data_IF_486380507067
#
_entry.id   IF_486380507067
#
_cell.length_a   1.000
_cell.length_b   1.000
_cell.length_c   1.000
_cell.angle_alpha   90.00
_cell.angle_beta   90.00
_cell.angle_gamma   90.00
#
_symmetry.space_group_name_H-M   'P 1'
#
loop_
_entity.id
_entity.type
_entity.pdbx_description
1 polymer ?
#
# COMPACT_ATOMS: atom_id res chain seq x y z
N UNK A 1 -12.42 -28.42 26.60
CA UNK A 1 -11.29 -28.55 25.79
C UNK A 1 -10.33 -27.17 26.37
N UNK A 2 -9.07 -27.98 26.46
CA UNK A 2 -7.83 -27.22 27.33
C UNK A 2 -7.09 -27.17 26.29
N UNK A 3 -6.43 -25.66 25.51
CA UNK A 3 -5.59 -25.67 24.79
C UNK A 3 -5.40 -24.19 24.04
N UNK A 4 -5.71 -23.33 24.40
CA UNK A 4 -5.20 -21.93 23.95
C UNK A 4 -4.31 -21.37 25.49
N UNK A 5 -3.56 -22.03 25.62
CA UNK A 5 -1.59 -21.83 25.58
C UNK A 5 -1.38 -20.88 24.66
N UNK A 6 -0.69 -19.63 24.66
CA UNK A 6 -0.81 -18.98 23.64
C UNK A 6 0.60 -19.32 22.95
N UNK A 7 0.27 -19.69 22.29
CA UNK A 7 1.33 -20.12 20.97
C UNK A 7 3.18 -19.40 21.41
N UNK A 8 2.54 -17.91 21.36
CA UNK A 8 3.53 -17.14 22.23
C UNK A 8 4.04 -17.05 23.53
N UNK A 9 3.15 -17.41 24.67
CA UNK A 9 3.37 -17.69 26.00
C UNK A 9 4.56 -18.42 25.80
N UNK A 10 4.96 -19.58 25.02
CA UNK A 10 5.34 -20.95 25.37
C UNK A 10 6.86 -20.38 24.17
N UNK A 11 7.12 -19.87 23.25
CA UNK A 11 8.15 -19.67 22.46
C UNK A 11 9.12 -18.50 22.76
N UNK A 12 8.28 -17.21 23.66
CA UNK A 12 8.75 -15.90 24.02
C UNK A 12 8.43 -15.71 25.57
N UNK A 13 9.09 -15.71 27.00
CA UNK A 13 8.73 -15.54 27.53
C UNK A 13 7.77 -13.60 27.79
N UNK A 14 7.51 -13.44 27.16
CA UNK A 14 6.59 -11.62 27.06
C UNK A 14 5.69 -11.75 28.25
N UNK A 15 5.70 -10.52 28.92
CA UNK A 15 5.38 -10.09 29.70
C UNK A 15 3.36 -9.91 29.50
N UNK A 16 2.40 -9.95 29.77
CA UNK A 16 1.10 -10.10 29.03
C UNK A 16 0.60 -8.49 28.90
N UNK A 17 0.55 -8.83 27.41
CA UNK A 17 0.66 -7.51 25.87
C UNK A 17 -0.94 -7.06 26.73
N UNK A 18 -0.85 -5.78 27.45
CA UNK A 18 -2.19 -5.04 27.54
C UNK A 18 -3.22 -5.34 26.38
N UNK A 19 -4.52 -5.60 26.61
CA UNK A 19 -5.30 -5.87 25.78
C UNK A 19 -6.08 -4.35 25.12
N UNK A 20 -5.14 -3.90 23.82
CA UNK A 20 -5.70 -2.79 22.77
C UNK A 20 -7.36 -3.17 22.95
N UNK A 21 -7.87 -1.64 22.41
CA UNK A 21 -9.51 -1.41 22.12
C UNK A 21 -9.68 -2.55 20.92
N UNK A 22 -10.60 -3.37 20.26
CA UNK A 22 -10.73 -3.42 18.85
C UNK A 22 -10.81 -1.90 18.03
N UNK A 23 -9.91 -1.96 16.74
CA UNK A 23 -10.51 -1.27 15.79
C UNK A 23 -11.48 -1.50 14.60
N UNK A 24 -12.02 -0.23 14.69
CA UNK A 24 -12.99 -0.28 13.98
C UNK A 24 -12.69 -0.69 12.47
N UNK A 25 -14.09 -1.22 11.91
CA UNK A 25 -13.46 -1.96 10.44
C UNK A 25 -13.52 -1.23 9.35
N UNK A 26 -12.63 -1.38 8.30
CA UNK A 26 -11.55 -0.72 8.03
C UNK A 26 -11.01 0.81 8.40
N UNK A 27 -10.34 0.20 9.24
CA UNK A 27 -9.03 1.57 9.92
C UNK A 27 -8.22 1.67 9.21
N UNK A 28 -7.40 0.75 8.55
CA UNK A 28 -6.28 1.72 7.47
C UNK A 28 -6.82 1.76 6.07
N UNK A 29 -7.86 1.72 5.94
CA UNK A 29 -8.28 2.13 4.53
C UNK A 29 -8.19 3.67 4.15
N UNK A 30 -8.00 4.38 4.70
CA UNK A 30 -7.38 6.09 3.65
C UNK A 30 -5.64 5.58 3.75
N UNK A 31 -5.20 5.46 4.63
CA UNK A 31 -3.70 4.82 4.27
C UNK A 31 -3.15 4.49 3.36
N UNK A 32 -3.69 3.28 2.95
CA UNK A 32 -3.95 2.00 2.26
C UNK A 32 -4.28 3.01 0.60
N UNK A 33 -5.55 4.24 0.58
CA UNK A 33 -5.91 4.66 -0.65
C UNK A 33 -4.61 5.50 -0.95
N UNK A 34 -4.28 6.16 0.17
CA UNK A 34 -3.05 7.48 0.12
C UNK A 34 -1.76 6.39 -1.05
N UNK A 35 -1.72 5.65 -0.12
CA UNK A 35 -0.28 4.56 -0.62
C UNK A 35 -0.90 4.16 -2.23
N UNK A 36 -2.18 3.90 -2.51
CA UNK A 36 -2.45 3.16 -3.69
C UNK A 36 -2.12 4.42 -4.79
N UNK A 37 -2.87 5.49 -4.39
CA UNK A 37 -2.46 7.00 -5.44
C UNK A 37 -0.85 7.05 -5.68
N UNK A 38 -0.47 7.49 -5.08
CA UNK A 38 1.22 6.98 -5.06
C UNK A 38 2.15 6.09 -6.01
N UNK A 39 1.33 4.55 -5.78
CA UNK A 39 2.06 3.53 -6.26
C UNK A 39 1.82 3.90 -7.77
N UNK A 40 0.12 4.52 -8.30
CA UNK A 40 -0.58 4.22 -9.60
C UNK A 40 0.85 5.36 -10.09
N UNK A 41 0.89 6.71 -9.27
CA UNK A 41 1.77 8.07 -10.35
C UNK A 41 3.04 7.53 -10.27
N UNK A 42 3.80 6.32 -9.60
CA UNK A 42 5.05 5.64 -9.52
C UNK A 42 5.10 5.26 -11.14
N UNK A 43 4.19 4.16 -10.83
CA UNK A 43 3.95 3.38 -11.91
C UNK A 43 3.41 4.19 -13.43
N UNK A 44 2.84 5.00 -13.22
CA UNK A 44 2.11 5.75 -14.70
C UNK A 44 3.23 6.83 -15.40
N UNK A 45 3.64 7.35 -13.97
CA UNK A 45 4.93 8.95 -14.73
C UNK A 45 5.88 8.27 -14.19
N UNK A 46 6.83 7.30 -13.27
CA UNK A 46 7.92 7.13 -13.11
C UNK A 46 8.35 6.29 -14.23
N UNK A 47 7.60 5.10 -14.39
CA UNK A 47 7.80 3.65 -14.93
C UNK A 47 7.70 3.27 -16.60
N UNK A 48 6.21 4.78 -16.59
CA UNK A 48 6.27 4.84 -17.92
C UNK A 48 5.13 3.56 -17.98
N UNK A 49 4.15 3.32 -17.52
CA UNK A 49 3.40 1.91 -17.44
C UNK A 49 2.31 2.32 -18.18
N UNK A 50 1.46 1.83 -19.30
CA UNK A 50 0.46 2.29 -19.41
C UNK A 50 -0.85 1.68 -18.97
N UNK A 51 -2.19 2.61 -18.74
CA UNK A 51 -2.80 2.51 -17.63
C UNK A 51 -3.66 0.86 -16.97
N UNK A 52 -3.92 0.02 -18.28
CA UNK A 52 -4.25 -1.55 -17.76
C UNK A 52 -2.69 -1.77 -17.03
N UNK A 53 -1.72 -1.99 -17.79
CA UNK A 53 -0.47 -2.56 -17.01
C UNK A 53 -0.45 -2.00 -15.46
N UNK A 54 -0.65 -0.70 -15.21
CA UNK A 54 -0.68 0.07 -13.67
C UNK A 54 -1.52 -0.56 -12.76
N UNK A 55 -2.96 -0.73 -13.51
CA UNK A 55 -3.56 -1.72 -12.38
C UNK A 55 -3.73 -3.07 -12.46
N UNK A 56 -2.63 -3.82 -13.56
CA UNK A 56 -2.26 -5.01 -13.10
C UNK A 56 -1.61 -4.83 -12.31
N UNK A 57 -0.54 -4.01 -12.14
CA UNK A 57 0.70 -4.25 -11.00
C UNK A 57 -0.07 -3.69 -9.79
N UNK A 58 -0.64 -3.04 -9.47
CA UNK A 58 -1.67 -2.34 -8.26
C UNK A 58 -2.20 -3.72 -7.89
N UNK A 59 -3.53 -4.08 -8.35
CA UNK A 59 -3.57 -5.68 -8.21
C UNK A 59 -3.15 -6.45 -7.34
N UNK A 60 -2.06 -6.77 -8.09
CA UNK A 60 -1.02 -7.65 -7.35
C UNK A 60 -0.32 -7.04 -5.85
N UNK A 61 0.39 -5.58 -6.28
CA UNK A 61 0.69 -4.75 -4.89
C UNK A 61 -0.53 -5.22 -3.43
N UNK A 62 -1.19 -4.59 -3.94
CA UNK A 62 -2.55 -4.23 -3.08
C UNK A 62 -4.16 -5.36 -2.76
N UNK A 63 -3.61 -6.46 -3.24
CA UNK A 63 -4.75 -7.85 -3.46
C UNK A 63 -6.49 -7.28 -3.51
N UNK A 64 -6.10 -5.79 -4.44
CA UNK A 64 -7.60 -5.37 -4.36
C UNK A 64 -8.02 -5.66 -6.21
N UNK A 65 -9.16 -6.06 -6.46
CA UNK A 65 -9.56 -6.10 -7.97
C UNK A 65 -9.38 -4.81 -8.41
N UNK A 66 -9.42 -5.04 -10.07
CA UNK A 66 -9.00 -3.74 -10.64
C UNK A 66 -10.18 -3.09 -10.86
N UNK A 67 -11.60 -3.35 -10.40
CA UNK A 67 -12.66 -2.29 -10.47
C UNK A 67 -12.56 -1.69 -9.18
N UNK A 68 -12.25 -2.23 -8.14
CA UNK A 68 -12.10 -1.37 -6.68
C UNK A 68 -11.00 -0.66 -7.08
N UNK A 69 -9.83 -0.99 -7.55
CA UNK A 69 -8.86 -0.03 -7.82
C UNK A 69 -9.28 1.14 -8.50
N UNK A 70 -9.95 0.75 -9.56
CA UNK A 70 -10.47 2.00 -10.70
C UNK A 70 -11.35 3.39 -9.44
N UNK A 71 -12.63 2.69 -8.69
CA UNK A 71 -13.33 2.73 -8.10
C UNK A 71 -12.33 4.20 -6.97
N UNK A 72 -11.20 3.30 -6.55
CA UNK A 72 -10.24 4.16 -5.60
C UNK A 72 -9.67 5.13 -5.90
N UNK A 73 -9.41 4.99 -6.96
CA UNK A 73 -8.16 6.26 -7.96
C UNK A 73 -9.44 6.96 -8.50
N UNK A 74 -10.39 7.06 -8.53
CA UNK A 74 -11.41 8.35 -9.45
C UNK A 74 -12.14 8.56 -7.86
N UNK A 75 -12.21 7.97 -6.71
CA UNK A 75 -12.94 8.58 -5.54
C UNK A 75 -11.53 9.60 -4.94
N UNK A 76 -10.17 9.28 -5.13
CA UNK A 76 -8.89 9.77 -4.73
C UNK A 76 -8.34 10.96 -5.96
N UNK A 77 -9.20 10.92 -6.92
CA UNK A 77 -8.52 12.01 -8.16
C UNK A 77 -7.98 13.57 -7.60
N UNK A 78 -8.76 14.02 -6.62
CA UNK A 78 -7.64 15.44 -6.28
C UNK A 78 -6.58 15.28 -5.90
N UNK A 79 -6.54 14.01 -4.95
CA UNK A 79 -5.28 13.36 -4.21
C UNK A 79 -4.06 12.84 -5.61
N UNK A 80 -4.77 12.64 -6.48
CA UNK A 80 -3.94 12.02 -7.52
C UNK A 80 -2.97 13.47 -8.33
N UNK A 81 -4.08 14.02 -8.72
CA UNK A 81 -3.81 15.51 -9.40
C UNK A 81 -2.93 16.02 -8.72
N UNK A 82 -2.98 16.31 -7.26
CA UNK A 82 -1.80 16.86 -6.38
C UNK A 82 -0.45 16.06 -6.52
N UNK A 83 -0.72 14.63 -6.27
CA UNK A 83 0.53 14.26 -6.71
C UNK A 83 1.17 14.31 -8.11
N UNK A 84 0.31 14.45 -8.86
CA UNK A 84 0.94 14.47 -10.34
C UNK A 84 1.31 16.23 -10.63
N UNK A 85 1.15 17.08 -10.04
CA UNK A 85 1.96 18.19 -9.69
C UNK A 85 2.56 18.61 -8.69
N UNK A 86 2.77 17.80 -7.91
CA UNK A 86 4.27 17.71 -6.52
C UNK A 86 5.49 17.54 -7.82
N UNK A 87 4.91 16.10 -8.59
CA UNK A 87 6.20 15.15 -9.04
C UNK A 87 6.94 14.60 -8.47
N UNK A 88 6.96 13.90 -6.87
CA UNK A 88 7.68 13.28 -6.08
C UNK A 88 8.95 12.16 -6.71
N UNK A 89 9.94 12.69 -6.49
CA UNK A 89 11.15 11.32 -6.61
C UNK A 89 10.89 9.97 -6.51
N UNK A 90 11.82 9.31 -6.50
CA UNK A 90 11.90 8.24 -6.35
C UNK A 90 11.88 7.79 -4.78
N UNK A 91 12.95 8.53 -4.18
CA UNK A 91 14.10 9.00 -2.98
C UNK A 91 12.87 9.28 -2.02
N UNK A 92 11.92 10.66 -2.69
CA UNK A 92 10.82 11.16 -1.81
C UNK A 92 9.95 10.35 -1.25
N UNK A 93 9.23 9.22 -2.70
CA UNK A 93 8.16 8.22 -2.30
C UNK A 93 8.80 7.01 -1.59
N UNK A 94 10.55 7.15 -1.76
CA UNK A 94 10.53 5.86 -0.46
C UNK A 94 10.76 6.25 1.00
N UNK A 95 11.22 7.42 1.19
CA UNK A 95 10.94 7.93 2.27
C UNK A 95 9.70 7.63 3.21
N UNK A 96 8.66 8.21 2.28
CA UNK A 96 6.96 8.66 2.50
C UNK A 96 6.52 6.84 2.77
N UNK A 97 6.99 5.65 1.39
CA UNK A 97 6.83 4.45 1.79
C UNK A 97 7.51 3.73 2.02
N UNK A 98 8.39 2.76 3.06
CA UNK A 98 9.72 2.27 2.68
C UNK A 98 9.55 1.00 2.88
N UNK A 99 7.91 0.30 2.96
CA UNK A 99 7.72 -0.64 2.80
C UNK A 99 7.38 -1.07 1.33
N UNK A 100 7.39 -0.64 0.53
CA UNK A 100 7.14 -0.38 -1.24
C UNK A 100 8.66 -0.83 -1.71
N UNK A 101 8.61 -1.40 -2.78
CA UNK A 101 9.93 -1.47 -3.53
C UNK A 101 9.63 -0.30 -4.60
N UNK A 102 10.30 1.09 -4.74
CA UNK A 102 10.72 1.61 -5.84
C UNK A 102 11.75 1.58 -6.72
N UNK A 103 12.25 0.30 -7.08
CA UNK A 103 13.31 0.13 -8.26
C UNK A 103 12.66 0.50 -9.54
N UNK A 104 13.00 1.47 -10.08
CA UNK A 104 13.09 1.91 -11.81
C UNK A 104 13.45 0.18 -12.43
N UNK A 105 12.18 -0.03 -13.10
CA UNK A 105 12.67 -1.06 -13.82
C UNK A 105 13.13 -1.23 -15.33
N UNK A 106 14.12 0.09 -15.72
CA UNK A 106 14.65 0.26 -16.50
C UNK A 106 16.21 0.00 -16.97
N UNK A 107 16.27 -1.20 -16.05
CA UNK A 107 17.17 -2.14 -16.89
C UNK A 107 16.88 -3.58 -17.00
N UNK A 108 16.77 -3.72 -18.32
CA UNK A 108 16.56 -5.56 -19.12
C UNK A 108 17.67 -4.40 -20.25
N UNK A 109 18.73 -5.12 -19.84
CA UNK A 109 19.65 -4.87 -21.19
C UNK A 109 19.16 -6.12 -22.28
#
# INVERSE_FOLDING_TARGET
MRGQKSLFSDLFHVASVKKEKQRPRNYFQPERNQALVHRYYYHAEINRLRYDDCLLQLEKEFYLTTPRLIVILTESSELLNEVALEKPSVKELENKFPHFTWKNLSRVA
#
